data_IF_274054219529
#
_entry.id   IF_274054219529
#
_cell.length_a   1.000
_cell.length_b   1.000
_cell.length_c   1.000
_cell.angle_alpha   90.00
_cell.angle_beta   90.00
_cell.angle_gamma   90.00
#
_symmetry.space_group_name_H-M   'P 1'
#
loop_
_entity.id
_entity.type
_entity.pdbx_description
1 polymer ?
#
# COMPACT_ATOMS: atom_id res chain seq x y z
N UNK A 1 17.10 -49.06 7.64
CA UNK A 1 18.00 -48.12 6.37
C UNK A 1 16.87 -47.67 5.97
N UNK A 2 16.32 -46.48 6.64
CA UNK A 2 15.13 -45.35 6.28
C UNK A 2 15.36 -44.62 4.88
N UNK A 3 14.67 -44.67 3.90
CA UNK A 3 15.50 -43.89 2.94
C UNK A 3 13.97 -42.73 2.84
N UNK A 4 14.71 -41.42 2.95
CA UNK A 4 14.00 -39.92 3.38
C UNK A 4 13.47 -39.90 2.35
N UNK A 5 12.33 -39.51 1.75
CA UNK A 5 11.94 -38.77 0.66
C UNK A 5 11.74 -37.48 0.58
N UNK A 6 12.74 -37.18 -0.75
CA UNK A 6 13.26 -35.65 -1.39
C UNK A 6 11.81 -34.66 -1.26
N UNK A 7 10.37 -35.22 -1.08
CA UNK A 7 9.43 -34.38 -1.27
C UNK A 7 8.61 -33.77 -0.36
N UNK A 8 9.18 -33.44 0.86
CA UNK A 8 8.58 -33.22 1.85
C UNK A 8 9.24 -32.01 1.66
N UNK A 9 10.67 -30.98 1.38
CA UNK A 9 10.98 -29.56 1.35
C UNK A 9 10.36 -28.74 0.61
N UNK A 10 9.49 -28.89 -0.57
CA UNK A 10 8.95 -28.50 -1.13
C UNK A 10 7.83 -27.06 -0.40
N UNK A 11 7.36 -27.34 0.96
CA UNK A 11 6.24 -27.07 1.44
C UNK A 11 6.45 -25.51 2.39
N UNK A 12 8.17 -25.49 2.74
CA UNK A 12 8.12 -24.46 3.48
C UNK A 12 8.73 -23.27 2.68
N UNK A 13 8.80 -23.15 1.82
CA UNK A 13 9.37 -22.11 0.89
C UNK A 13 8.71 -21.05 0.58
N UNK A 14 7.36 -21.24 1.26
CA UNK A 14 5.86 -20.49 0.55
C UNK A 14 5.99 -19.66 1.43
N UNK A 15 6.39 -19.50 2.51
CA UNK A 15 5.65 -18.89 3.72
C UNK A 15 6.57 -17.32 4.45
N UNK A 16 7.72 -17.28 3.84
CA UNK A 16 8.21 -15.96 3.38
C UNK A 16 8.25 -14.90 3.04
N UNK A 17 7.46 -14.27 2.79
CA UNK A 17 6.93 -12.85 2.39
C UNK A 17 7.47 -11.78 2.92
N UNK A 18 8.64 -11.19 2.54
CA UNK A 18 9.26 -10.14 3.21
C UNK A 18 8.36 -9.14 3.38
N UNK A 19 8.00 -8.77 4.73
CA UNK A 19 6.99 -7.75 4.90
C UNK A 19 7.97 -6.85 4.40
N UNK A 20 7.92 -6.11 3.05
CA UNK A 20 8.47 -4.64 2.54
C UNK A 20 7.41 -3.67 3.80
N UNK A 21 8.31 -2.98 4.47
CA UNK A 21 7.74 -2.10 5.34
C UNK A 21 6.77 -0.87 4.08
N UNK A 22 5.88 -0.76 3.87
CA UNK A 22 5.61 -0.02 2.72
C UNK A 22 5.25 0.87 3.50
N UNK A 23 5.71 1.97 3.93
CA UNK A 23 5.21 2.90 4.67
C UNK A 23 4.91 4.17 3.13
N UNK A 24 3.66 4.08 3.19
CA UNK A 24 3.04 5.27 2.10
C UNK A 24 3.17 6.25 2.29
N UNK A 25 3.58 7.44 1.14
CA UNK A 25 3.57 8.84 1.14
C UNK A 25 2.55 9.41 1.45
N UNK A 26 2.62 10.02 2.69
CA UNK A 26 1.39 10.97 2.91
C UNK A 26 1.87 12.43 2.97
N UNK A 27 0.46 13.44 3.04
CA UNK A 27 0.48 14.62 2.57
C UNK A 27 -0.78 15.06 3.38
N UNK A 28 -0.11 16.72 3.80
CA UNK A 28 -1.85 17.44 4.08
C UNK A 28 -2.22 18.16 3.00
N UNK A 29 -3.34 17.98 2.33
CA UNK A 29 -3.44 18.37 1.52
C UNK A 29 -4.72 19.75 1.61
N UNK A 30 -5.03 20.71 0.50
CA UNK A 30 -5.29 22.05 0.82
C UNK A 30 -6.45 22.66 1.20
N UNK A 31 -7.42 21.36 1.41
CA UNK A 31 -8.71 21.00 1.90
C UNK A 31 -8.62 20.73 3.45
N UNK A 32 -7.09 20.27 3.99
CA UNK A 32 -7.04 20.00 5.23
C UNK A 32 -7.41 18.61 5.92
N UNK A 33 -7.19 17.66 4.65
CA UNK A 33 -7.29 16.41 4.87
C UNK A 33 -6.07 15.72 4.69
N UNK A 34 -6.01 14.08 4.82
CA UNK A 34 -4.67 14.25 5.38
C UNK A 34 -4.75 12.91 3.97
N UNK A 35 -3.65 13.31 2.80
CA UNK A 35 -3.67 12.52 1.60
C UNK A 35 -2.60 11.57 2.06
N UNK A 36 -3.05 9.88 1.52
CA UNK A 36 -2.29 9.62 1.30
C UNK A 36 -1.76 8.46 0.09
N UNK A 37 -0.79 8.13 -0.56
CA UNK A 37 -0.88 7.64 -1.43
C UNK A 37 -0.82 6.13 -1.21
N UNK A 38 -1.37 5.37 -1.83
CA UNK A 38 -1.23 4.29 -1.55
C UNK A 38 -0.40 3.20 -2.19
N UNK A 39 0.12 2.26 -1.73
CA UNK A 39 1.24 1.45 -2.56
C UNK A 39 0.93 0.81 -3.53
N UNK A 40 1.86 0.33 -4.08
CA UNK A 40 1.11 -0.67 -5.49
C UNK A 40 0.30 -1.91 -4.82
N UNK A 41 -0.20 -1.92 -6.30
CA UNK A 41 -1.23 -3.55 -5.16
C UNK A 41 -0.59 -4.70 -5.67
N UNK A 42 -0.73 -5.93 -5.32
CA UNK A 42 -0.08 -7.01 -4.86
C UNK A 42 -0.97 -7.78 -6.61
N UNK A 43 -0.15 -9.14 -6.73
CA UNK A 43 -0.53 -9.24 -8.10
C UNK A 43 -2.44 -9.87 -8.25
N UNK A 44 -2.60 -9.83 -6.70
CA UNK A 44 -3.82 -10.41 -6.25
C UNK A 44 -5.09 -9.16 -6.36
N UNK A 45 -4.47 -8.08 -6.39
CA UNK A 45 -5.26 -6.35 -6.34
C UNK A 45 -5.01 -5.69 -5.47
N UNK A 46 -4.34 -6.15 -4.31
CA UNK A 46 -4.79 -5.98 -2.83
C UNK A 46 -3.55 -4.43 -2.78
N UNK A 47 -3.54 -3.92 -2.66
CA UNK A 47 -2.93 -2.69 -1.70
C UNK A 47 -2.35 -2.68 -0.38
N UNK A 48 -1.53 -3.48 0.30
CA UNK A 48 -1.41 -3.80 1.48
C UNK A 48 -0.21 -2.39 2.24
N UNK A 49 -1.04 -1.17 3.13
CA UNK A 49 -0.21 -0.44 4.03
C UNK A 49 -0.02 -0.40 5.26
N UNK A 50 0.70 -0.47 5.60
CA UNK A 50 1.02 -1.17 7.09
C UNK A 50 1.05 0.35 7.60
N UNK A 51 0.36 0.73 9.07
CA UNK A 51 1.02 1.64 10.04
C UNK A 51 0.74 1.16 11.30
N UNK A 52 1.47 1.85 12.46
CA UNK A 52 1.34 1.76 13.54
C UNK A 52 0.46 2.54 14.31
N UNK A 53 0.02 3.29 13.67
CA UNK A 53 -1.07 4.09 14.20
C UNK A 53 -1.84 4.66 12.83
N UNK A 54 -3.14 4.90 12.66
CA UNK A 54 -4.11 5.48 11.52
C UNK A 54 -5.33 5.96 12.58
N UNK A 55 -5.04 7.30 11.93
CA UNK A 55 -5.92 8.56 12.74
C UNK A 55 -6.54 9.29 11.98
N UNK A 56 -7.96 9.27 11.86
CA UNK A 56 -8.59 10.17 10.77
C UNK A 56 -8.88 11.39 11.36
N UNK A 57 -8.62 12.41 10.67
CA UNK A 57 -8.99 14.18 11.73
C UNK A 57 -10.50 14.37 10.97
N UNK A 58 -10.83 15.55 12.02
CA UNK A 58 -11.90 15.91 11.31
C UNK A 58 -12.32 16.84 9.72
N UNK A 59 -11.03 16.90 9.31
CA UNK A 59 -11.17 16.82 7.68
C UNK A 59 -11.14 15.76 7.12
N UNK A 60 -10.85 14.71 7.78
CA UNK A 60 -10.86 13.17 7.01
C UNK A 60 -9.57 12.88 6.35
N UNK A 61 -9.70 11.91 5.83
CA UNK A 61 -8.18 11.41 4.81
C UNK A 61 -8.60 10.10 3.58
N UNK A 62 -8.01 10.85 2.68
CA UNK A 62 -8.08 10.70 1.21
C UNK A 62 -7.13 9.51 0.69
N UNK A 63 -7.33 8.37 0.76
CA UNK A 63 -6.59 7.03 0.26
C UNK A 63 -6.76 7.28 -1.72
N UNK A 64 -5.39 7.59 -2.19
CA UNK A 64 -5.22 8.35 -3.59
C UNK A 64 -4.76 6.89 -4.10
N UNK A 65 -6.01 6.39 -4.73
CA UNK A 65 -5.13 5.06 -5.91
C UNK A 65 -5.45 5.35 -7.32
N UNK A 66 -5.17 6.82 -7.80
CA UNK A 66 -5.15 7.22 -9.04
C UNK A 66 -4.02 6.92 -9.35
N UNK A 67 -3.93 6.17 -10.44
CA UNK A 67 -2.74 6.31 -11.86
C UNK A 67 -2.41 7.78 -12.34
N UNK A 68 -3.58 8.93 -12.39
CA UNK A 68 -3.41 10.06 -12.79
C UNK A 68 -4.10 10.88 -12.19
N UNK A 69 -3.76 12.58 -12.21
CA UNK A 69 -4.07 13.73 -11.91
C UNK A 69 -5.84 13.20 -11.76
N UNK A 70 -6.41 14.01 -10.36
CA UNK A 70 -7.81 13.90 -10.02
C UNK A 70 -8.35 15.26 -10.19
N UNK A 71 -9.11 15.88 -10.65
CA UNK A 71 -10.04 17.03 -9.85
C UNK A 71 -11.12 16.62 -9.44
N UNK A 72 -11.19 16.87 -8.03
CA UNK A 72 -12.23 16.58 -7.21
C UNK A 72 -13.08 17.88 -6.35
N UNK A 73 -14.72 17.95 -6.30
CA UNK A 73 -15.53 19.01 -6.51
C UNK A 73 -14.80 19.66 -5.08
N UNK A 74 -14.81 18.69 -4.06
CA UNK A 74 -15.08 19.20 -2.47
C UNK A 74 -13.42 19.14 -2.47
N UNK A 75 -12.39 18.52 -2.75
CA UNK A 75 -11.10 18.21 -2.20
C UNK A 75 -10.24 18.58 -3.01
N UNK A 76 -10.82 19.46 -4.48
CA UNK A 76 -9.68 20.02 -5.18
C UNK A 76 -8.75 19.22 -6.30
N UNK A 77 -7.65 19.59 -6.37
CA UNK A 77 -6.87 18.69 -7.40
C UNK A 77 -5.92 17.98 -7.06
N UNK A 78 -5.86 16.65 -6.72
CA UNK A 78 -5.33 15.74 -6.15
C UNK A 78 -4.38 14.68 -6.93
N UNK A 79 -2.76 15.40 -7.01
CA UNK A 79 -1.96 14.80 -7.85
C UNK A 79 -1.73 13.25 -7.86
N UNK A 80 -1.46 12.51 -9.00
CA UNK A 80 -1.40 11.04 -9.21
C UNK A 80 -0.50 10.71 -8.33
N UNK A 81 -0.30 9.20 -7.92
CA UNK A 81 0.08 8.60 -6.87
C UNK A 81 1.42 8.30 -7.36
N UNK A 82 2.62 8.80 -7.23
CA UNK A 82 4.21 8.62 -7.45
C UNK A 82 4.68 7.42 -6.80
N UNK A 83 4.84 6.07 -7.20
CA UNK A 83 5.57 5.31 -6.85
C UNK A 83 6.91 5.72 -7.30
N UNK A 84 7.99 5.45 -6.51
CA UNK A 84 9.23 5.10 -6.15
C UNK A 84 9.40 3.92 -7.55
N UNK A 85 9.88 4.66 -8.88
CA UNK A 85 10.28 3.51 -9.95
C UNK A 85 11.49 2.96 -9.42
N UNK A 86 11.38 1.34 -8.57
CA UNK A 86 12.31 0.63 -8.75
C UNK A 86 13.12 0.64 -10.01
#
# INVERSE_FOLDING_TARGET
MFKFKASYVALAAVLTSSVVYADPTSYTHSSGATVIDIEKPNAAGVSHNLYRDFNVGTNGTILNNSGDDVSHSTFGNIARVMLPTY
#
